data_IF_239872661422
#
_entry.id   IF_239872661422
#
_cell.length_a   1.000
_cell.length_b   1.000
_cell.length_c   1.000
_cell.angle_alpha   90.00
_cell.angle_beta   90.00
_cell.angle_gamma   90.00
#
_symmetry.space_group_name_H-M   'P 1'
#
loop_
_entity.id
_entity.type
_entity.pdbx_description
1 polymer ?
#
# COMPACT_ATOMS: atom_id res chain seq x y z
N UNK A 1 7.78 -5.00 -16.30
CA UNK A 1 6.77 -6.55 -15.56
C UNK A 1 6.93 -6.13 -14.35
N UNK A 2 6.04 -6.78 -13.59
CA UNK A 2 6.04 -6.61 -11.80
C UNK A 2 7.09 -6.80 -10.96
N UNK A 3 7.99 -8.04 -11.69
CA UNK A 3 8.82 -9.09 -11.10
C UNK A 3 10.04 -8.08 -11.30
N UNK A 4 10.49 -7.15 -12.75
CA UNK A 4 11.58 -6.24 -12.75
C UNK A 4 11.47 -5.05 -12.05
N UNK A 5 10.30 -4.65 -11.55
CA UNK A 5 10.92 -3.75 -10.70
C UNK A 5 10.71 -4.26 -9.12
N UNK A 6 10.25 -5.34 -8.79
CA UNK A 6 10.10 -5.51 -7.57
C UNK A 6 11.63 -5.92 -7.30
N UNK A 7 12.41 -6.38 -8.32
CA UNK A 7 13.78 -6.54 -8.32
C UNK A 7 14.39 -5.50 -7.97
N UNK A 8 14.37 -4.28 -8.72
CA UNK A 8 14.55 -2.81 -8.00
C UNK A 8 14.37 -2.02 -7.11
N UNK A 9 13.95 -2.47 -6.33
CA UNK A 9 13.29 -2.34 -4.82
C UNK A 9 13.67 -3.41 -4.26
N UNK A 10 14.76 -3.99 -4.52
CA UNK A 10 15.17 -5.26 -3.89
C UNK A 10 14.50 -6.18 -3.02
N UNK A 11 13.29 -6.50 -3.70
CA UNK A 11 12.40 -7.75 -4.11
C UNK A 11 12.59 -8.96 -4.92
N UNK A 12 13.30 -9.51 -5.05
CA UNK A 12 13.59 -10.71 -5.95
C UNK A 12 12.82 -12.09 -5.76
N UNK A 13 11.53 -11.64 -6.69
CA UNK A 13 10.38 -12.82 -7.01
C UNK A 13 10.60 -13.96 -7.66
N UNK A 14 11.84 -13.49 -8.51
CA UNK A 14 11.85 -14.27 -10.23
C UNK A 14 11.59 -15.97 -10.23
N UNK A 15 12.05 -16.51 -8.95
CA UNK A 15 11.43 -17.55 -9.14
C UNK A 15 10.37 -18.26 -8.32
N UNK A 16 9.64 -17.42 -7.92
CA UNK A 16 8.20 -17.80 -7.80
C UNK A 16 7.33 -17.77 -8.67
N UNK A 17 6.44 -18.59 -9.06
CA UNK A 17 5.49 -18.66 -10.89
C UNK A 17 4.23 -18.21 -10.64
N UNK A 18 4.16 -17.50 -9.03
CA UNK A 18 2.66 -16.91 -8.64
C UNK A 18 2.94 -15.75 -8.61
N UNK A 19 4.10 -15.35 -7.95
CA UNK A 19 4.51 -13.70 -8.02
C UNK A 19 3.81 -13.06 -8.86
N UNK A 20 4.16 -12.89 -10.07
CA UNK A 20 3.76 -12.10 -11.34
C UNK A 20 2.15 -11.64 -11.38
N UNK A 21 1.09 -12.57 -10.71
CA UNK A 21 -0.05 -12.84 -10.08
C UNK A 21 -0.55 -12.37 -9.47
N UNK A 22 0.43 -12.68 -8.21
CA UNK A 22 0.26 -11.71 -6.26
C UNK A 22 0.42 -10.24 -7.12
N UNK A 23 1.33 -10.08 -7.92
CA UNK A 23 1.92 -8.43 -7.85
C UNK A 23 1.13 -7.81 -8.52
N UNK A 24 0.24 -7.87 -9.33
CA UNK A 24 -1.11 -7.46 -10.48
C UNK A 24 -2.14 -7.44 -9.71
N UNK A 25 -2.45 -8.51 -9.03
CA UNK A 25 -3.97 -8.49 -7.90
C UNK A 25 -3.78 -6.87 -6.61
N UNK A 26 -2.13 -7.21 -6.27
CA UNK A 26 -1.61 -6.04 -5.48
C UNK A 26 -2.17 -5.06 -5.48
N UNK A 27 -1.22 -4.83 -7.26
CA UNK A 27 -1.79 -3.44 -7.71
C UNK A 27 -2.87 -2.91 -8.06
N UNK A 28 -3.90 -3.72 -9.00
CA UNK A 28 -5.22 -3.48 -8.81
C UNK A 28 -6.24 -3.02 -7.47
N UNK A 29 -5.57 -4.00 -6.46
CA UNK A 29 -6.34 -3.49 -5.24
C UNK A 29 -5.78 -2.05 -4.75
N UNK A 30 -5.00 -1.92 -4.85
CA UNK A 30 -4.14 -0.49 -4.57
C UNK A 30 -4.29 0.44 -5.64
N UNK A 31 -5.04 0.60 -6.01
CA UNK A 31 -5.55 1.09 -7.45
C UNK A 31 -6.54 1.35 -7.08
N UNK A 32 -7.77 0.83 -6.40
CA UNK A 32 -8.68 0.82 -6.28
C UNK A 32 -9.28 1.57 -4.71
N UNK A 33 -8.08 1.41 -3.66
CA UNK A 33 -7.94 2.11 -2.54
C UNK A 33 -7.10 3.65 -2.79
N UNK A 34 -6.97 4.07 -3.68
CA UNK A 34 -6.43 4.85 -4.13
C UNK A 34 -7.62 5.81 -5.06
N UNK A 35 -8.18 5.17 -6.00
CA UNK A 35 -9.65 5.67 -6.61
C UNK A 35 -10.96 5.70 -5.91
N UNK A 36 -11.01 4.69 -4.99
CA UNK A 36 -12.51 5.10 -4.14
C UNK A 36 -12.68 6.29 -3.79
N UNK A 37 -11.75 6.92 -2.54
CA UNK A 37 -11.62 8.30 -1.72
C UNK A 37 -12.17 9.73 -3.41
N UNK A 38 -11.52 9.37 -4.70
CA UNK A 38 -11.16 10.30 -5.50
C UNK A 38 -12.85 10.30 -6.09
N UNK A 39 -13.54 9.19 -6.13
CA UNK A 39 -14.86 8.80 -6.21
C UNK A 39 -16.11 9.25 -5.94
N UNK A 40 -15.81 9.14 -4.23
CA UNK A 40 -17.10 8.76 -3.74
C UNK A 40 -16.93 10.39 -2.49
N UNK A 41 -18.17 10.66 -1.75
CA UNK A 41 -17.81 12.14 -0.98
C UNK A 41 -18.33 11.62 0.38
N UNK A 42 -18.07 12.32 1.18
CA UNK A 42 -19.08 12.44 2.60
C UNK A 42 -18.75 11.22 3.51
N UNK A 43 -19.71 10.44 4.13
CA UNK A 43 -19.67 9.17 4.81
C UNK A 43 -19.05 8.05 4.35
N UNK A 44 -19.18 8.19 3.15
CA UNK A 44 -18.53 7.13 2.06
C UNK A 44 -17.41 7.38 1.77
N UNK A 45 -16.79 8.61 1.13
CA UNK A 45 -15.52 9.17 1.29
C UNK A 45 -14.68 8.65 2.86
N UNK A 46 -15.05 9.08 3.63
CA UNK A 46 -14.44 8.54 5.05
C UNK A 46 -14.09 7.09 5.45
N UNK A 47 -14.95 6.43 5.08
CA UNK A 47 -14.93 5.15 5.23
C UNK A 47 -14.03 4.19 4.34
N UNK A 48 -13.96 5.04 3.24
CA UNK A 48 -12.73 4.28 2.35
C UNK A 48 -11.58 4.83 2.64
N UNK A 49 -11.55 5.88 2.87
CA UNK A 49 -10.18 6.26 3.51
C UNK A 49 -9.82 5.31 4.72
N UNK A 50 -10.73 4.72 5.65
CA UNK A 50 -10.15 3.93 6.64
C UNK A 50 -9.91 2.90 6.42
N UNK A 51 -10.81 2.38 5.46
CA UNK A 51 -10.17 1.00 5.03
C UNK A 51 -9.03 1.27 4.45
N UNK A 52 -8.65 1.91 3.73
CA UNK A 52 -7.08 2.06 3.02
C UNK A 52 -6.64 2.15 3.87
N UNK A 53 -6.47 3.03 4.93
CA UNK A 53 -5.53 2.84 6.17
C UNK A 53 -5.31 1.80 6.61
N UNK A 54 -6.29 0.95 7.23
CA UNK A 54 -6.19 -0.38 7.81
C UNK A 54 -5.63 -1.38 6.66
N UNK A 55 -5.79 -1.25 5.21
CA UNK A 55 -5.06 -1.84 4.89
C UNK A 55 -3.34 -1.51 4.60
N UNK A 56 -2.97 -0.02 4.50
CA UNK A 56 -1.99 0.39 4.85
C UNK A 56 -0.81 -0.08 6.06
N UNK A 57 -1.80 -0.11 7.07
CA UNK A 57 -1.22 -1.22 8.14
C UNK A 57 -1.16 -2.63 7.97
N UNK A 58 -1.88 -2.89 7.43
CA UNK A 58 -1.91 -4.43 7.55
C UNK A 58 -0.23 -4.75 6.28
N UNK A 59 -0.51 -3.84 5.58
CA UNK A 59 0.85 -4.01 4.38
C UNK A 59 2.09 -3.66 5.28
N UNK A 60 2.37 -2.36 6.14
CA UNK A 60 3.86 -2.19 6.85
C UNK A 60 4.03 -3.59 7.50
N UNK A 61 2.76 -4.52 8.56
CA UNK A 61 3.22 -5.35 8.99
C UNK A 61 3.77 -6.85 8.07
N UNK A 62 3.10 -6.70 7.25
CA UNK A 62 3.62 -7.88 6.04
C UNK A 62 4.92 -7.53 5.76
N UNK A 63 5.50 -6.10 5.37
CA UNK A 63 6.71 -5.75 5.02
C UNK A 63 7.78 -6.54 6.57
N UNK A 64 7.33 -5.85 7.52
CA UNK A 64 7.92 -6.09 8.73
C UNK A 64 8.52 -7.83 8.85
N UNK A 65 7.65 -8.41 8.34
CA UNK A 65 7.47 -9.96 8.93
C UNK A 65 8.47 -9.96 7.66
N UNK A 66 8.40 -9.82 5.90
CA UNK A 66 8.99 -10.64 4.87
C UNK A 66 10.92 -9.57 5.67
N UNK A 67 10.98 -8.68 6.24
CA UNK A 67 11.99 -7.93 6.79
C UNK A 67 12.76 -9.11 7.41
N UNK A 68 12.26 -9.42 8.76
CA UNK A 68 12.61 -10.17 9.45
C UNK A 68 12.77 -11.23 9.05
N UNK A 69 12.36 -12.16 8.49
CA UNK A 69 12.42 -13.39 7.00
C UNK A 69 13.56 -12.95 6.26
N UNK A 70 14.27 -12.27 6.06
CA UNK A 70 15.63 -11.46 5.19
C UNK A 70 15.13 -11.76 3.64
N UNK A 71 13.62 -11.14 3.45
CA UNK A 71 12.96 -11.56 2.19
C UNK A 71 13.18 -10.22 1.58
N UNK A 72 13.30 -8.70 1.84
CA UNK A 72 13.48 -8.07 1.46
C UNK A 72 14.28 -7.17 2.25
N UNK A 73 15.16 -5.70 1.26
CA UNK A 73 15.99 -5.29 1.46
C UNK A 73 16.19 -4.10 2.83
N UNK A 74 16.45 -3.65 3.36
CA UNK A 74 16.44 -2.88 4.82
C UNK A 74 15.77 -1.32 3.61
N UNK A 75 16.43 -1.34 2.61
CA UNK A 75 16.19 0.27 2.39
C UNK A 75 15.16 0.16 1.43
N UNK A 76 14.44 -1.26 1.01
CA UNK A 76 13.13 -1.67 0.14
C UNK A 76 11.42 -1.69 1.55
N UNK A 77 12.46 -1.52 2.93
CA UNK A 77 11.67 -1.74 3.78
C UNK A 77 11.17 -0.48 4.18
N UNK A 78 12.26 0.54 4.64
CA UNK A 78 11.97 1.99 4.96
C UNK A 78 11.45 2.75 3.86
N UNK A 79 11.79 2.67 2.58
CA UNK A 79 10.59 3.35 1.53
C UNK A 79 9.42 2.88 1.45
N UNK A 80 8.82 1.34 1.92
CA UNK A 80 7.56 1.28 2.17
C UNK A 80 7.03 1.94 2.69
N UNK A 81 7.02 1.31 4.09
CA UNK A 81 6.92 1.91 5.44
C UNK A 81 6.76 3.67 5.45
N UNK A 82 7.86 3.63 4.74
CA UNK A 82 7.45 5.66 5.15
C UNK A 82 6.60 6.01 3.95
N UNK A 83 6.71 5.54 3.06
CA UNK A 83 5.58 5.85 2.01
C UNK A 83 4.05 5.55 2.58
N UNK A 84 3.62 4.48 3.26
CA UNK A 84 2.18 4.10 4.04
C UNK A 84 2.27 4.76 4.91
N UNK A 85 3.22 5.14 6.08
CA UNK A 85 2.89 6.10 7.12
C UNK A 85 2.90 7.40 6.54
N UNK A 86 3.33 7.78 5.25
CA UNK A 86 2.51 9.21 4.42
C UNK A 86 1.08 8.78 3.89
N UNK A 87 0.94 7.69 3.51
CA UNK A 87 -0.98 7.78 2.98
C UNK A 87 -1.25 7.91 4.64
N UNK A 88 -1.12 6.93 5.68
CA UNK A 88 -1.90 7.27 6.86
C UNK A 88 -1.88 8.34 7.30
N UNK A 89 -0.65 9.43 7.53
CA UNK A 89 -0.67 10.51 7.65
C UNK A 89 -2.02 11.66 6.86
N UNK A 90 -1.82 11.44 5.70
CA UNK A 90 -2.51 12.44 4.73
C UNK A 90 -4.25 11.73 4.77
N UNK A 91 -4.22 10.43 5.03
CA UNK A 91 -6.27 10.04 5.37
C UNK A 91 -6.40 10.39 6.63
N UNK A 92 -5.48 10.34 7.56
CA UNK A 92 -6.08 11.04 8.50
C UNK A 92 -6.24 12.58 8.53
N UNK A 93 -5.04 13.50 7.95
CA UNK A 93 -5.83 14.53 7.67
C UNK A 93 -7.08 15.01 6.68
N UNK A 94 -7.54 14.23 6.07
CA UNK A 94 -8.16 14.41 4.70
C UNK A 94 -9.40 13.74 5.41
N UNK A 95 -9.65 12.51 6.54
CA UNK A 95 -10.67 12.49 7.20
C UNK A 95 -11.59 13.78 8.29
N UNK A 96 -9.98 14.37 8.74
CA UNK A 96 -10.78 15.35 9.90
C UNK A 96 -10.85 16.60 9.12
N UNK A 97 -10.60 16.80 7.83
CA UNK A 97 -10.82 17.60 7.51
C UNK A 97 -12.46 17.98 7.27
N UNK A 98 -13.25 19.08 7.20
CA UNK A 98 -15.05 19.79 6.77
C UNK A 98 -14.66 19.33 5.40
N UNK A 99 -15.27 18.35 4.66
CA UNK A 99 -15.96 19.12 2.85
C UNK A 99 -16.45 20.24 3.03
N UNK A 100 -16.18 20.98 2.17
CA UNK A 100 -17.42 22.40 1.93
C UNK A 100 -18.38 21.64 1.41
N UNK A 101 -19.30 22.13 1.89
CA UNK A 101 -20.54 21.91 1.81
C UNK A 101 -21.45 22.71 0.33
#
# INVERSE_FOLDING_TARGET
MPITVGKLFGIDASKDVSAALYLRLGGTRDFALAAGPVVTNGTSRRKMLGIAAVCDVADIVAVGIARRRGKISSLATVLFVGTSLACLGSAAKAITEKEPT
#
